data_IF_412421128098
#
_entry.id   IF_412421128098
#
_cell.length_a   1.000
_cell.length_b   1.000
_cell.length_c   1.000
_cell.angle_alpha   90.00
_cell.angle_beta   90.00
_cell.angle_gamma   90.00
#
_symmetry.space_group_name_H-M   'P 1'
#
loop_
_entity.id
_entity.type
_entity.pdbx_description
1 polymer ?
#
# COMPACT_ATOMS: atom_id res chain seq x y z
N UNK A 1 -8.65 -9.70 -13.91
CA UNK A 1 -8.90 -8.93 -13.50
C UNK A 1 -10.19 -8.29 -14.46
N UNK A 2 -11.40 -8.84 -13.19
CA UNK A 2 -12.81 -7.50 -13.91
C UNK A 2 -12.66 -6.31 -13.16
N UNK A 3 -12.99 -5.30 -13.78
CA UNK A 3 -13.27 -3.86 -13.34
C UNK A 3 -14.79 -3.83 -13.66
N UNK A 4 -15.28 -3.32 -12.16
CA UNK A 4 -16.39 -2.23 -12.64
C UNK A 4 -16.68 -1.78 -14.37
N UNK A 5 -17.65 -1.38 -14.96
CA UNK A 5 -17.62 -0.34 -15.92
C UNK A 5 -16.88 0.65 -15.86
N UNK A 6 -15.72 1.11 -16.70
CA UNK A 6 -15.08 2.85 -16.43
C UNK A 6 -14.51 2.71 -17.90
N UNK A 7 -14.94 4.05 -18.13
CA UNK A 7 -14.60 5.03 -19.61
C UNK A 7 -13.09 4.85 -19.13
N UNK A 8 -12.25 4.74 -20.52
CA UNK A 8 -10.62 5.09 -20.66
C UNK A 8 -10.50 6.14 -19.91
N UNK A 9 -9.95 6.12 -18.86
CA UNK A 9 -9.71 7.36 -17.63
C UNK A 9 -7.46 7.22 -17.23
N UNK A 10 -7.50 8.72 -17.49
CA UNK A 10 -5.48 8.96 -17.17
C UNK A 10 -5.65 9.34 -15.16
N UNK A 11 -5.12 8.95 -14.60
CA UNK A 11 -5.18 9.66 -13.17
C UNK A 11 -4.04 10.21 -12.95
N UNK A 12 -3.68 11.72 -12.78
CA UNK A 12 -2.80 12.20 -12.47
C UNK A 12 -2.47 12.47 -10.99
N UNK A 13 -1.72 11.47 -10.54
CA UNK A 13 -1.21 11.28 -8.77
C UNK A 13 -1.08 12.47 -8.23
N UNK A 14 -0.15 13.70 -9.00
CA UNK A 14 0.12 14.48 -8.49
C UNK A 14 -1.27 15.51 -8.13
N UNK A 15 -2.23 15.21 -8.89
CA UNK A 15 -3.51 16.30 -9.12
C UNK A 15 -4.71 16.01 -7.90
N UNK A 16 -4.38 14.86 -7.26
CA UNK A 16 -4.95 14.02 -5.98
C UNK A 16 -4.75 14.76 -4.84
N UNK A 17 -5.71 15.22 -4.16
CA UNK A 17 -5.20 16.07 -3.24
C UNK A 17 -4.45 14.75 -1.98
N UNK A 18 -3.75 14.57 -1.27
CA UNK A 18 -3.63 13.62 -0.28
C UNK A 18 -4.16 13.78 0.85
N UNK A 19 -4.55 12.47 1.30
CA UNK A 19 -4.84 12.20 2.82
C UNK A 19 -3.86 11.58 3.75
N UNK A 20 -3.88 11.73 5.08
CA UNK A 20 -2.89 12.27 6.04
C UNK A 20 -3.01 11.00 6.65
N UNK A 21 -2.61 10.12 7.19
CA UNK A 21 -2.58 8.90 8.65
C UNK A 21 -1.70 8.70 9.25
N UNK A 22 -1.75 8.44 10.36
CA UNK A 22 -0.72 8.33 11.56
C UNK A 22 -0.33 6.63 11.59
N UNK A 23 0.66 6.30 11.58
CA UNK A 23 0.63 5.09 11.82
C UNK A 23 1.45 5.01 13.11
N UNK A 24 1.78 3.61 14.04
CA UNK A 24 2.00 3.92 14.93
C UNK A 24 3.02 4.47 15.25
N UNK A 25 4.42 4.45 14.72
CA UNK A 25 5.06 5.87 14.26
C UNK A 25 4.90 5.95 12.98
N UNK A 26 5.50 7.37 12.68
CA UNK A 26 5.96 8.32 11.51
C UNK A 26 4.38 8.03 11.05
N UNK A 27 4.30 8.70 9.30
CA UNK A 27 2.44 8.91 8.97
C UNK A 27 3.02 8.31 7.46
N UNK A 28 1.70 8.53 6.79
CA UNK A 28 1.32 8.03 5.43
C UNK A 28 0.47 9.26 4.49
N UNK A 29 0.58 8.95 3.76
CA UNK A 29 0.14 9.93 2.79
C UNK A 29 -0.40 8.84 1.58
N UNK A 30 -2.02 9.27 1.26
CA UNK A 30 -3.15 8.31 0.19
C UNK A 30 -3.61 9.63 -1.00
N UNK A 31 -3.12 9.20 -1.77
CA UNK A 31 -3.79 9.58 -3.04
C UNK A 31 -4.59 8.18 -3.34
N UNK A 32 -6.04 8.76 -3.92
CA UNK A 32 -6.91 7.57 -3.60
C UNK A 32 -7.83 7.91 -4.95
N UNK A 33 -8.09 6.97 -5.73
CA UNK A 33 -9.12 6.62 -6.85
C UNK A 33 -9.89 5.52 -6.15
N UNK A 34 -10.87 5.51 -6.32
CA UNK A 34 -11.99 4.80 -6.25
C UNK A 34 -12.94 4.50 -6.97
N UNK A 35 -13.08 3.01 -7.40
CA UNK A 35 -13.53 2.32 -8.49
C UNK A 35 -14.34 0.98 -8.16
N UNK A 36 -15.96 1.41 -7.98
CA UNK A 36 -16.96 0.56 -6.54
C UNK A 36 -16.15 0.25 -5.38
N UNK A 37 -15.83 -1.24 -5.47
CA UNK A 37 -14.92 -1.75 -4.02
C UNK A 37 -13.32 -1.37 -3.96
N UNK A 38 -12.64 -1.44 -5.59
CA UNK A 38 -11.55 -1.24 -5.90
C UNK A 38 -10.89 -0.23 -5.26
N UNK A 39 -10.09 -0.24 -4.26
CA UNK A 39 -9.16 1.13 -4.27
C UNK A 39 -7.97 1.19 -4.92
N UNK A 40 -7.66 2.17 -5.74
CA UNK A 40 -6.16 2.39 -6.61
C UNK A 40 -5.39 3.51 -5.85
N UNK A 41 -4.27 3.71 -5.03
CA UNK A 41 -3.50 4.36 -4.35
C UNK A 41 -2.14 4.33 -4.83
N UNK A 42 -1.85 5.47 -4.57
CA UNK A 42 -0.45 6.15 -5.02
C UNK A 42 -0.17 6.42 -2.76
N UNK A 43 0.62 5.36 -2.41
CA UNK A 43 0.81 6.04 -1.29
C UNK A 43 2.49 6.01 -0.70
N UNK A 44 2.71 7.00 0.04
CA UNK A 44 3.61 7.53 0.44
C UNK A 44 3.96 7.14 1.85
N UNK A 45 5.03 6.43 2.56
CA UNK A 45 5.24 6.50 3.79
C UNK A 45 6.78 7.40 3.94
N UNK A 46 6.40 7.79 5.28
CA UNK A 46 7.36 9.20 6.31
C UNK A 46 8.94 7.72 6.30
N UNK A 47 10.28 8.11 6.42
CA UNK A 47 10.99 7.29 7.27
C UNK A 47 10.36 7.25 8.61
N UNK A 48 10.59 5.78 9.27
CA UNK A 48 10.39 5.47 10.29
C UNK A 48 8.99 5.09 10.72
N UNK A 49 8.09 4.89 9.38
CA UNK A 49 6.71 4.41 9.39
C UNK A 49 6.67 3.18 9.68
N UNK A 50 5.72 2.89 10.74
CA UNK A 50 5.08 1.55 11.23
C UNK A 50 3.82 1.56 11.01
N UNK A 51 2.97 0.53 10.25
CA UNK A 51 1.26 1.15 10.47
C UNK A 51 0.80 0.56 12.07
N UNK A 52 -0.16 1.15 12.16
CA UNK A 52 -0.98 0.99 13.62
C UNK A 52 -1.62 0.11 13.89
N UNK A 53 -2.15 -1.01 12.98
CA UNK A 53 -2.97 -2.34 12.38
C UNK A 53 -2.23 -3.54 11.87
N UNK A 54 -2.72 -4.25 11.72
CA UNK A 54 -2.82 -5.94 11.36
C UNK A 54 -3.67 -5.80 9.79
N UNK A 55 -3.50 -5.75 8.93
CA UNK A 55 -4.33 -6.28 7.36
C UNK A 55 -4.59 -7.32 7.49
N UNK A 56 -5.92 -7.67 6.90
CA UNK A 56 -6.23 -9.07 6.37
C UNK A 56 -6.61 -8.84 5.06
N UNK A 57 -6.91 -7.61 4.56
CA UNK A 57 -7.12 -7.30 3.28
C UNK A 57 -6.17 -7.78 1.97
N UNK A 58 -6.64 -8.22 0.95
CA UNK A 58 -5.65 -8.79 -0.04
C UNK A 58 -5.29 -7.39 -0.86
N UNK A 59 -4.39 -6.94 -1.40
CA UNK A 59 -3.37 -6.31 -2.33
C UNK A 59 -2.87 -6.78 -3.32
N UNK A 60 -2.70 -6.11 -4.43
CA UNK A 60 -1.47 -5.81 -5.14
C UNK A 60 -0.53 -4.66 -5.17
N UNK A 61 0.53 -4.92 -4.41
CA UNK A 61 1.56 -4.10 -4.21
C UNK A 61 3.09 -3.76 -4.60
N UNK A 62 3.31 -3.17 -5.58
CA UNK A 62 3.93 -2.38 -6.25
C UNK A 62 5.23 -1.14 -5.35
N UNK A 63 6.17 -1.53 -5.20
CA UNK A 63 7.15 -0.49 -4.60
C UNK A 63 7.55 0.32 -5.36
N UNK A 64 7.41 1.51 -5.67
CA UNK A 64 7.78 3.02 -6.59
C UNK A 64 9.18 2.93 -5.95
N UNK A 65 9.39 3.37 -4.83
CA UNK A 65 10.69 4.02 -4.40
C UNK A 65 10.97 3.20 -3.01
N UNK A 66 12.07 3.50 -2.56
CA UNK A 66 12.53 3.11 -0.87
C UNK A 66 12.54 1.81 -1.08
N UNK A 67 11.95 1.27 0.57
CA UNK A 67 11.92 0.24 1.14
C UNK A 67 11.15 -0.40 1.70
N UNK A 68 10.69 -1.46 1.51
CA UNK A 68 9.30 -1.60 2.41
C UNK A 68 9.52 -2.66 3.39
N UNK A 69 9.07 -2.93 4.15
CA UNK A 69 9.23 -4.44 5.44
C UNK A 69 7.43 -4.33 5.23
N UNK A 70 7.61 -5.78 5.07
CA UNK A 70 6.16 -6.32 5.28
C UNK A 70 6.19 -7.87 6.31
N UNK A 71 5.43 -7.57 7.52
CA UNK A 71 5.98 -8.58 8.08
C UNK A 71 4.21 -8.90 8.47
N UNK A 72 4.33 -10.53 8.16
CA UNK A 72 3.00 -11.18 8.94
C UNK A 72 3.24 -11.82 10.18
N UNK A 73 1.92 -11.86 10.57
CA UNK A 73 1.25 -11.66 11.96
C UNK A 73 2.30 -13.18 12.59
N UNK A 74 2.12 -14.36 11.80
CA UNK A 74 2.73 -15.89 11.97
C UNK A 74 4.63 -15.21 12.22
N UNK A 75 5.40 -14.07 12.38
CA UNK A 75 6.34 -14.03 11.86
C UNK A 75 7.52 -13.63 11.39
N UNK A 76 6.97 -13.96 9.56
CA UNK A 76 7.49 -14.32 8.68
C UNK A 76 8.16 -12.44 8.18
N UNK A 77 9.02 -12.22 7.84
CA UNK A 77 9.75 -11.00 7.40
C UNK A 77 10.16 -11.08 5.76
N UNK A 78 9.52 -9.81 5.29
CA UNK A 78 9.73 -9.94 3.34
C UNK A 78 10.24 -8.20 3.38
N UNK A 79 11.44 -8.24 2.86
CA UNK A 79 11.83 -6.55 2.60
C UNK A 79 11.92 -6.79 1.27
N UNK A 80 11.18 -5.55 0.47
CA UNK A 80 10.77 -5.46 -0.31
C UNK A 80 11.38 -3.85 -1.21
N UNK A 81 12.35 -3.64 -1.90
CA UNK A 81 13.23 -2.59 -2.48
C UNK A 81 12.19 -2.20 -4.23
N UNK A 82 12.47 -0.99 -4.11
CA UNK A 82 11.76 -0.48 -5.84
C UNK A 82 11.92 -1.76 -6.59
N UNK A 83 11.18 -1.58 -7.34
CA UNK A 83 10.61 -2.57 -8.30
C UNK A 83 10.20 -4.25 -8.14
N UNK A 84 9.86 -4.60 -6.89
CA UNK A 84 9.53 -5.70 -6.25
C UNK A 84 7.82 -5.33 -6.31
N UNK A 85 7.14 -6.29 -5.80
CA UNK A 85 5.77 -6.48 -5.72
C UNK A 85 5.50 -7.44 -4.72
N UNK A 86 3.91 -7.54 -3.89
CA UNK A 86 3.82 -8.38 -3.64
C UNK A 86 2.11 -8.65 -3.55
N UNK A 87 1.39 -9.75 -3.43
CA UNK A 87 0.28 -9.83 -3.79
C UNK A 87 -0.46 -11.09 -3.21
N UNK A 88 -1.42 -10.85 -1.85
CA UNK A 88 -1.97 -11.71 -1.73
C UNK A 88 -3.64 -11.68 -1.62
N UNK A 89 -4.66 -12.55 -1.29
CA UNK A 89 -5.89 -12.53 -1.39
C UNK A 89 -6.54 -12.04 -0.21
N UNK A 90 -7.48 -11.54 -0.29
CA UNK A 90 -8.44 -11.24 1.31
C UNK A 90 -8.33 -13.25 2.12
N UNK A 91 -7.81 -12.42 3.60
CA UNK A 91 -7.72 -13.97 4.02
C UNK A 91 -6.82 -14.79 3.23
N UNK A 92 -6.04 -14.52 2.39
CA UNK A 92 -5.44 -15.50 1.55
C UNK A 92 -4.09 -16.28 2.52
N UNK A 93 -3.72 -15.59 3.40
CA UNK A 93 -2.37 -15.98 4.63
C UNK A 93 -2.45 -15.01 5.58
N UNK A 94 -1.43 -15.24 6.62
CA UNK A 94 -1.63 -14.19 7.78
C UNK A 94 -1.83 -12.83 7.57
N UNK A 95 -2.40 -11.96 8.17
CA UNK A 95 -2.32 -10.69 8.04
C UNK A 95 -0.69 -9.98 8.55
N UNK A 96 -0.61 -9.20 7.73
CA UNK A 96 0.05 -8.46 7.02
C UNK A 96 0.20 -7.08 7.84
N UNK A 97 1.41 -6.55 8.08
CA UNK A 97 1.86 -4.87 8.36
C UNK A 97 2.92 -4.82 7.85
N UNK A 98 2.77 -3.64 7.79
CA UNK A 98 4.31 -2.13 6.99
C UNK A 98 4.78 -1.25 7.92
N UNK A 99 6.10 -1.32 7.51
CA UNK A 99 7.42 -0.79 7.95
C UNK A 99 8.42 -0.03 6.86
N UNK A 100 8.81 1.14 7.45
CA UNK A 100 10.30 1.61 6.58
C UNK A 100 10.61 1.77 7.48
N UNK A 101 12.25 2.24 7.49
CA UNK A 101 12.90 2.66 8.01
C UNK A 101 13.11 4.36 7.30
N UNK A 102 13.45 4.02 6.13
CA UNK A 102 13.73 5.30 5.33
C UNK A 102 12.76 5.54 4.48
N UNK A 103 11.86 5.78 4.32
CA UNK A 103 10.43 5.86 3.32
C UNK A 103 10.23 5.15 2.29
N UNK A 104 9.43 5.20 1.80
CA UNK A 104 8.99 4.46 0.51
C UNK A 104 7.37 5.09 -0.07
N UNK A 105 7.54 5.05 -1.26
CA UNK A 105 6.63 5.03 -2.08
C UNK A 105 5.85 4.05 -2.55
N UNK A 106 5.08 3.72 -2.89
CA UNK A 106 3.96 2.55 -3.50
C UNK A 106 2.63 2.59 -4.24
N UNK A 107 2.64 1.81 -4.57
CA UNK A 107 1.20 1.66 -6.04
C UNK A 107 0.58 0.36 -5.13
N UNK A 108 -0.38 0.90 -4.50
CA UNK A 108 -1.41 -0.41 -4.18
C UNK A 108 -2.58 -0.45 -4.59
N UNK A 109 -3.42 -1.65 -5.30
CA UNK A 109 -4.59 -1.70 -5.65
C UNK A 109 -5.38 -2.82 -4.78
N UNK A 110 -6.75 -2.72 -4.21
CA UNK A 110 -7.26 -3.56 -3.05
C UNK A 110 -8.57 -3.19 -3.10
#
# INVERSE_FOLDING_TARGET
>A
MELPPLPFTVTDWHQIPPTHHTGETGTAEWRTFILGDIRIRQVTYSPGYLADHWCDRGHILYVVSGELETELRDGRKFILTAGMSYQVSDFGDAAHRSATQTGAVLFIVD
#
